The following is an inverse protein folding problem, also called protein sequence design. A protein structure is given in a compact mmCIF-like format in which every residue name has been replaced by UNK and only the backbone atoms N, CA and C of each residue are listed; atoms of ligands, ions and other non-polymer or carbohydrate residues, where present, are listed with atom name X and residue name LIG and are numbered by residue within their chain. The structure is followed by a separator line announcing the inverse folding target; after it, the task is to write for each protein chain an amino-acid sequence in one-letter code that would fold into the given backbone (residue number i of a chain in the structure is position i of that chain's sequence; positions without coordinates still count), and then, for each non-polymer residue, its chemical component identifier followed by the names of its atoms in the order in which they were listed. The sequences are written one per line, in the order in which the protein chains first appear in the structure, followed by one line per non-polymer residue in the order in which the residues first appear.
data_IF_009996749993
#
_entry.id   IF_009996749993
#
_cell.length_a   1.000
_cell.length_b   1.000
_cell.length_c   1.000
_cell.angle_alpha   90.00
_cell.angle_beta   90.00
_cell.angle_gamma   90.00
#
_symmetry.space_group_name_H-M   'P 1'
#
loop_
_entity.id
_entity.type
_entity.pdbx_description
1 polymer ?
#
# COMPACT_ATOMS: atom_id res chain seq x y z
N UNK A 1 18.94 -14.75 -2.98
CA UNK A 1 17.41 -15.36 -2.48
C UNK A 1 16.91 -14.45 -1.97
N UNK A 2 17.25 -13.40 -1.72
CA UNK A 2 16.41 -12.10 -1.28
C UNK A 2 15.43 -11.23 -1.81
N UNK A 3 15.47 -11.06 -3.16
CA UNK A 3 15.28 -10.18 -4.46
C UNK A 3 13.62 -10.98 -4.56
N UNK A 4 13.54 -11.94 -4.83
CA UNK A 4 12.11 -12.51 -5.35
C UNK A 4 11.31 -12.49 -4.12
N UNK A 5 11.66 -12.63 -3.14
CA UNK A 5 10.53 -12.38 -2.25
C UNK A 5 10.41 -11.20 -1.62
N UNK A 6 11.13 -10.16 -1.52
CA UNK A 6 10.38 -8.50 -1.94
C UNK A 6 9.55 -8.44 -2.90
N UNK A 7 9.94 -9.10 -3.98
CA UNK A 7 8.96 -8.88 -5.18
C UNK A 7 7.65 -9.23 -4.49
N UNK A 8 7.44 -10.46 -4.30
CA UNK A 8 6.39 -11.46 -3.72
C UNK A 8 5.21 -10.55 -2.66
N UNK A 9 5.92 -9.81 -1.82
CA UNK A 9 5.50 -9.00 -0.99
C UNK A 9 4.89 -7.12 -1.55
N UNK A 10 5.40 -7.05 -2.26
CA UNK A 10 5.09 -5.83 -2.81
C UNK A 10 4.15 -6.00 -3.92
N UNK A 11 4.14 -7.43 -4.56
CA UNK A 11 2.71 -7.57 -5.20
C UNK A 11 1.42 -7.41 -3.99
N UNK A 12 1.83 -8.47 -3.15
CA UNK A 12 0.44 -8.82 -1.64
C UNK A 12 0.35 -7.42 -1.41
N UNK A 13 1.40 -6.24 -1.09
CA UNK A 13 0.80 -4.61 -0.84
C UNK A 13 0.48 -3.91 -1.75
N UNK A 14 0.75 -4.31 -3.19
CA UNK A 14 -0.26 -3.77 -3.94
C UNK A 14 -1.88 -4.08 -3.94
N UNK A 15 -2.02 -5.33 -3.94
CA UNK A 15 -3.56 -5.82 -3.96
C UNK A 15 -4.23 -5.08 -2.64
N UNK A 16 -3.38 -5.20 -1.37
CA UNK A 16 -3.86 -4.50 -0.48
C UNK A 16 -4.34 -3.31 -0.48
N UNK A 17 -3.63 -2.34 -1.19
CA UNK A 17 -3.63 -0.90 -1.37
C UNK A 17 -4.65 -0.99 -2.41
N UNK A 18 -5.12 -1.50 -3.70
CA UNK A 18 -6.84 -1.46 -4.89
C UNK A 18 -7.57 -1.91 -3.50
N UNK A 19 -7.45 -3.13 -2.69
CA UNK A 19 -8.60 -3.39 -1.82
C UNK A 19 -8.70 -1.90 -1.11
N UNK A 20 -8.07 -1.33 -0.04
CA UNK A 20 -8.63 -0.46 0.48
C UNK A 20 -9.03 0.75 -0.39
N UNK A 21 -8.41 1.08 -1.38
CA UNK A 21 -9.03 2.47 -2.22
C UNK A 21 -10.05 1.89 -2.94
N UNK A 22 -10.66 0.74 -3.54
CA UNK A 22 -11.67 0.29 -4.10
C UNK A 22 -12.70 0.42 -2.68
N UNK A 23 -12.39 -0.12 -1.53
CA UNK A 23 -13.51 -0.25 -0.10
C UNK A 23 -14.02 1.39 0.18
N UNK A 24 -12.52 2.28 0.13
CA UNK A 24 -12.58 3.56 0.16
C UNK A 24 -13.82 4.49 -0.59
N UNK A 25 -13.46 4.02 -1.93
CA UNK A 25 -14.81 5.00 -2.96
C UNK A 25 -16.01 4.59 -3.03
N UNK A 26 -16.42 2.85 -3.10
CA UNK A 26 -17.26 2.35 -2.62
C UNK A 26 -18.09 2.96 -1.43
N UNK A 27 -17.96 3.09 -0.53
CA UNK A 27 -18.06 3.54 0.73
C UNK A 27 -18.47 5.19 0.57
N UNK A 28 -17.35 5.86 0.45
CA UNK A 28 -17.10 6.96 0.76
C UNK A 28 -18.12 8.11 -0.48
N UNK A 29 -17.75 7.41 -2.05
CA UNK A 29 -18.26 8.26 -2.50
C UNK A 29 -18.86 7.21 -4.12
N UNK A 30 -20.28 6.24 -4.28
CA UNK A 30 -20.24 5.65 -4.70
C UNK A 30 -21.00 5.67 -6.13
N UNK A 31 -21.05 6.99 -6.27
CA UNK A 31 -21.86 7.67 -7.77
C UNK A 31 -19.84 7.98 -8.54
N UNK A 32 -19.29 8.03 -8.05
CA UNK A 32 -18.03 7.66 -8.84
C UNK A 32 -16.98 6.71 -9.49
N UNK A 33 -16.54 6.93 -10.39
CA UNK A 33 -15.69 5.65 -10.77
C UNK A 33 -14.55 5.68 -9.94
N UNK A 34 -13.84 4.53 -10.02
CA UNK A 34 -12.15 3.70 -8.97
C UNK A 34 -11.77 4.28 -9.78
N UNK A 35 -10.42 5.03 -9.46
CA UNK A 35 -9.19 5.39 -10.00
C UNK A 35 -8.58 4.13 -10.20
N UNK A 36 -7.69 3.98 -11.22
CA UNK A 36 -6.57 3.43 -11.70
C UNK A 36 -5.52 3.43 -10.36
N UNK A 37 -4.63 1.93 -9.83
CA UNK A 37 -4.11 1.60 -8.73
C UNK A 37 -2.94 1.12 -9.63
N UNK A 38 -1.59 1.74 -10.02
CA UNK A 38 -0.54 1.09 -10.37
C UNK A 38 0.22 0.82 -9.88
N UNK A 39 1.72 -0.12 -10.04
CA UNK A 39 2.87 -0.48 -9.86
C UNK A 39 4.07 0.10 -10.80
N UNK A 40 4.89 0.83 -10.43
CA UNK A 40 6.21 1.64 -10.85
C UNK A 40 7.16 1.38 -10.57
N UNK A 41 8.08 -0.06 -11.21
CA UNK A 41 8.83 -0.75 -10.37
C UNK A 41 10.45 0.26 -10.97
N UNK A 42 11.01 0.25 -9.61
CA UNK A 42 12.14 1.31 -9.89
C UNK A 42 13.62 0.55 -9.98
N UNK A 43 14.67 0.71 -10.16
CA UNK A 43 15.85 -0.14 -9.44
C UNK A 43 15.88 0.22 -7.55
N UNK A 44 15.84 0.98 -7.02
CA UNK A 44 15.66 1.81 -5.81
C UNK A 44 14.41 0.83 -5.10
N UNK A 45 13.85 2.08 -5.85
CA UNK A 45 12.26 1.97 -5.13
C UNK A 45 11.20 1.46 -6.18
N UNK A 46 10.32 0.69 -5.81
CA UNK A 46 8.71 0.72 -6.33
C UNK A 46 7.71 1.71 -6.18
N UNK A 47 7.48 2.22 -7.05
CA UNK A 47 5.72 3.27 -6.51
C UNK A 47 4.61 2.41 -6.37
N UNK A 48 4.12 2.81 -5.78
CA UNK A 48 2.49 2.79 -5.94
C UNK A 48 1.85 3.60 -6.05
N UNK A 49 1.00 4.11 -7.51
CA UNK A 49 0.66 5.32 -7.33
C UNK A 49 -1.10 4.45 -7.99
N UNK A 50 -2.09 5.87 -7.13
CA UNK A 50 -3.20 6.12 -7.67
C UNK A 50 -3.61 7.38 -8.00
N UNK A 51 -4.28 7.08 -9.48
CA UNK A 51 -5.08 7.84 -10.01
C UNK A 51 -3.42 8.14 -10.94
N UNK A 52 -2.89 9.35 -10.33
CA UNK A 52 -1.71 10.13 -10.65
C UNK A 52 -1.26 10.54 -9.60
N UNK A 53 -1.37 10.50 -8.40
CA UNK A 53 -0.95 10.34 -6.78
C UNK A 53 0.06 8.99 -6.60
N UNK A 54 1.16 9.76 -6.04
CA UNK A 54 1.86 8.93 -5.51
C UNK A 54 1.52 7.78 -4.02
N UNK A 55 1.19 7.10 -3.73
CA UNK A 55 1.03 6.63 -2.34
C UNK A 55 1.78 6.18 -1.69
N UNK A 56 2.63 5.85 -1.83
CA UNK A 56 4.18 4.95 -1.70
C UNK A 56 5.22 4.28 -2.19
N UNK A 57 6.25 4.29 -1.27
CA UNK A 57 7.45 4.26 -2.03
C UNK A 57 8.02 3.28 -1.46
N UNK A 58 8.43 1.81 -1.88
CA UNK A 58 8.77 0.58 -1.38
C UNK A 58 10.07 0.41 -1.65
N UNK A 59 10.68 0.51 -0.85
CA UNK A 59 12.68 -0.17 -0.63
C UNK A 59 12.84 -1.63 -1.09
N UNK A 60 13.40 -1.22 -2.55
CA UNK A 60 13.26 -3.09 -2.88
C UNK A 60 14.74 -3.94 -2.31
N UNK A 61 15.56 -2.92 -1.68
CA UNK A 61 16.81 -3.53 -0.88
C UNK A 61 16.70 -4.35 0.85
N UNK A 62 14.95 -3.70 1.27
CA UNK A 62 14.86 -3.91 2.71
C UNK A 62 13.29 -4.02 3.11
N UNK A 63 12.89 -3.90 1.78
CA UNK A 63 10.87 -3.83 2.38
C UNK A 63 10.57 -2.77 3.21
N UNK A 64 10.74 -1.18 3.20
CA UNK A 64 10.42 -0.13 3.82
C UNK A 64 9.54 0.54 3.27
N UNK A 65 8.21 1.00 3.68
CA UNK A 65 7.48 1.06 2.74
C UNK A 65 7.54 2.75 3.31
N UNK A 66 7.66 4.07 2.40
CA UNK A 66 8.24 5.28 2.40
C UNK A 66 6.96 6.23 1.95
N UNK A 67 6.66 7.15 2.56
CA UNK A 67 5.74 8.18 2.30
C UNK A 67 6.54 8.62 1.05
N UNK A 68 5.27 9.35 0.29
CA UNK A 68 5.96 10.23 -0.69
C UNK A 68 6.22 11.96 -0.67
N UNK A 69 7.82 12.28 -0.41
CA UNK A 69 8.04 13.49 0.17
C UNK A 69 7.55 14.60 -1.49
N UNK A 70 8.05 13.90 -2.73
CA UNK A 70 7.28 14.24 -4.16
C UNK A 70 7.43 12.86 -4.83
N UNK A 71 7.23 13.10 -6.36
CA UNK A 71 6.69 12.47 -7.18
C UNK A 71 8.04 11.62 -7.60
N UNK A 72 8.80 11.93 -6.73
CA UNK A 72 10.31 11.41 -7.54
C UNK A 72 11.36 10.87 -6.52
N UNK A 73 10.50 11.05 -5.25
CA UNK A 73 11.34 11.08 -4.02
C UNK A 73 10.56 10.38 -2.43
N UNK A 74 10.63 9.78 -1.72
CA UNK A 74 10.39 9.06 -0.63
C UNK A 74 10.61 10.30 0.36
N UNK A 75 9.77 10.23 1.65
CA UNK A 75 10.47 10.51 2.66
C UNK A 75 11.62 9.58 3.63
N UNK A 76 12.36 10.28 4.24
CA UNK A 76 13.14 9.44 5.13
C UNK A 76 12.56 8.65 5.80
N UNK A 77 11.80 8.43 6.74
CA UNK A 77 11.37 7.80 7.69
C UNK A 77 10.17 6.98 7.25
N UNK A 78 10.33 5.79 7.51
CA UNK A 78 9.53 4.16 7.17
C UNK A 78 8.21 4.55 7.99
N UNK A 79 7.46 4.16 7.09
CA UNK A 79 5.93 3.99 8.08
C UNK A 79 5.43 2.65 8.34
N UNK A 80 6.35 1.78 7.81
CA UNK A 80 6.32 0.17 7.89
C UNK A 80 7.12 -0.43 7.11
N UNK A 81 6.80 -1.80 7.03
CA UNK A 81 7.79 -2.57 5.98
C UNK A 81 6.81 -3.37 5.58
N UNK A 82 6.96 -4.05 3.99
CA UNK A 82 5.94 -5.15 3.20
C UNK A 82 6.28 -6.44 4.07
N UNK A 83 6.89 -6.58 4.78
CA UNK A 83 7.34 -8.19 5.01
C UNK A 83 6.69 -8.21 5.95
N UNK A 84 6.13 -7.47 6.60
CA UNK A 84 4.74 -7.81 7.81
C UNK A 84 3.28 -7.26 8.27
N UNK A 85 2.68 -8.34 8.70
CA UNK A 85 1.24 -7.80 8.16
C UNK A 85 0.86 -6.73 9.37
N UNK A 86 1.51 -5.98 10.06
CA UNK A 86 1.36 -5.09 10.91
C UNK A 86 1.98 -3.95 9.87
N UNK A 87 3.38 -3.96 9.56
CA UNK A 87 3.62 -2.95 9.20
C UNK A 87 2.93 -2.18 7.73
N UNK A 88 2.55 -3.88 7.11
CA UNK A 88 1.72 -3.02 5.71
C UNK A 88 0.76 -2.06 5.99
N UNK A 89 0.10 -2.75 7.40
CA UNK A 89 -1.54 -2.16 8.03
C UNK A 89 -1.24 -0.64 8.52
N UNK A 90 0.49 -0.32 9.31
CA UNK A 90 0.71 0.64 9.89
C UNK A 90 1.04 1.85 8.70
N UNK A 91 1.34 1.69 7.41
CA UNK A 91 1.51 2.10 6.18
C UNK A 91 0.58 3.40 6.41
N UNK A 92 -0.57 2.77 6.31
CA UNK A 92 -2.03 3.74 6.02
C UNK A 92 -2.00 4.78 7.01
N UNK A 93 -1.13 4.85 7.83
CA UNK A 93 -1.46 5.60 9.20
C UNK A 93 -2.46 6.06 10.33
N UNK A 94 -2.51 6.75 11.31
CA UNK A 94 -3.51 6.61 12.49
C UNK A 94 -4.81 7.08 11.77
N UNK A 95 -5.00 7.53 10.11
CA UNK A 95 -6.44 7.56 9.45
C UNK A 95 -7.05 5.72 9.57
N UNK A 96 -6.16 4.89 10.26
CA UNK A 96 -6.98 3.64 10.21
C UNK A 96 -8.18 4.08 11.40
N UNK A 97 -9.68 3.59 10.93
CA UNK A 97 -10.83 4.08 11.47
C UNK A 97 -10.62 3.14 12.60
N UNK A 98 -9.74 3.42 13.90
CA UNK A 98 -9.92 3.05 15.17
C UNK A 98 -11.66 3.44 15.66
N UNK A 99 -12.29 3.48 14.72
CA UNK A 99 -13.34 3.86 14.89
C UNK A 99 -14.78 3.48 13.64
N UNK A 100 -13.83 2.85 12.89
CA UNK A 100 -14.64 1.85 11.36
C UNK A 100 -14.43 0.69 11.43
N UNK A 101 -14.45 -0.51 12.05
CA UNK A 101 -14.76 -1.43 11.61
C UNK A 101 -13.08 -2.45 10.96
N UNK A 102 -12.55 -2.96 11.19
CA UNK A 102 -11.59 -4.02 10.69
C UNK A 102 -12.17 -4.64 10.80
N UNK A 103 -13.53 -5.00 9.64
CA UNK A 103 -14.07 -6.63 9.37
C UNK A 103 -13.27 -6.92 8.12
N UNK A 104 -12.75 -6.48 7.65
CA UNK A 104 -12.13 -7.05 6.11
C UNK A 104 -10.62 -8.13 6.66
N UNK A 105 -9.65 -7.62 7.21
CA UNK A 105 -8.81 -9.05 7.92
C UNK A 105 -9.10 -9.86 8.31
N UNK A 106 -10.54 -10.52 8.44
CA UNK A 106 -11.02 -11.44 8.77
C UNK A 106 -11.45 -12.55 7.69
N UNK A 107 -12.00 -12.20 6.35
CA UNK A 107 -12.07 -12.72 5.31
C UNK A 107 -10.78 -13.33 4.29
N UNK A 108 -9.76 -13.08 4.50
CA UNK A 108 -8.62 -13.76 3.66
C UNK A 108 -8.36 -15.55 4.64
N UNK A 109 -8.83 -15.25 5.69
CA UNK A 109 -8.35 -16.52 6.42
C UNK A 109 -9.54 -17.45 6.50
N UNK A 110 -10.85 -17.56 5.57
CA UNK A 110 -11.79 -18.80 5.91
C UNK A 110 -11.77 -19.06 4.29
N UNK A 111 -10.77 -19.58 3.52
CA UNK A 111 -10.78 -20.44 2.69
C UNK A 111 -10.26 -21.53 2.94
#
# INVERSE_FOLDING_TARGET
MVINYIKEYTEKYLDLVKLRYETYMKTAFPSLNIGKVEMVKGRKYTKIIIENAVHSFIDNTNGNILKPNSYKAPHKTPRGNITTENGQLESFGSNNPKNNGYYWIKYLHRG
#
